data_IF_012488945125
#
_entry.id   IF_012488945125
#
_cell.length_a   1.000
_cell.length_b   1.000
_cell.length_c   1.000
_cell.angle_alpha   90.00
_cell.angle_beta   90.00
_cell.angle_gamma   90.00
#
_symmetry.space_group_name_H-M   'P 1'
#
loop_
_entity.id
_entity.type
_entity.pdbx_description
1 polymer ?
#
# COMPACT_ATOMS: atom_id res chain seq x y z
N UNK A 1 7.82 13.93 28.26
CA UNK A 1 7.69 14.21 27.39
C UNK A 1 7.45 13.26 26.05
N UNK A 2 6.48 12.81 25.73
CA UNK A 2 6.17 12.42 24.48
C UNK A 2 7.00 12.23 23.17
N UNK A 3 8.10 11.74 22.59
CA UNK A 3 8.34 12.27 21.32
C UNK A 3 7.71 11.95 20.15
N UNK A 4 7.58 13.03 19.67
CA UNK A 4 6.71 13.12 18.28
C UNK A 4 7.31 12.49 17.26
N UNK A 5 6.37 11.83 16.75
CA UNK A 5 6.38 10.77 16.14
C UNK A 5 6.03 11.19 14.65
N UNK A 6 7.44 10.69 13.70
CA UNK A 6 7.36 10.71 12.37
C UNK A 6 7.35 11.66 11.39
N UNK A 7 8.55 11.97 10.74
CA UNK A 7 8.42 13.09 9.85
C UNK A 7 7.69 13.24 8.72
N UNK A 8 6.40 13.65 8.43
CA UNK A 8 5.62 13.71 7.30
C UNK A 8 6.04 14.72 7.22
N UNK A 9 6.31 15.20 5.60
CA UNK A 9 6.57 16.47 4.90
C UNK A 9 5.12 17.60 5.06
N UNK A 10 5.47 18.81 5.16
CA UNK A 10 4.91 19.34 5.37
C UNK A 10 4.19 19.99 3.98
N UNK A 11 2.91 20.33 3.91
CA UNK A 11 2.23 20.65 2.42
C UNK A 11 2.88 21.28 1.63
N UNK A 12 3.85 22.40 1.83
CA UNK A 12 4.57 22.93 1.19
C UNK A 12 5.31 22.39 0.31
N UNK A 13 6.22 21.29 1.30
CA UNK A 13 7.46 20.06 0.61
C UNK A 13 6.89 19.20 -0.37
N UNK A 14 5.58 19.08 -0.13
CA UNK A 14 4.44 17.95 -0.79
C UNK A 14 4.34 18.65 -2.15
N UNK A 15 4.12 19.84 -2.00
CA UNK A 15 3.79 20.64 -3.74
C UNK A 15 5.19 21.35 -4.07
N UNK A 16 6.52 21.02 -3.55
CA UNK A 16 7.39 21.38 -4.55
C UNK A 16 7.65 19.97 -5.10
N UNK A 17 7.73 18.69 -4.46
CA UNK A 17 7.84 17.72 -4.54
C UNK A 17 6.86 17.08 -5.58
N UNK A 18 6.35 17.54 -6.24
CA UNK A 18 4.61 17.48 -7.27
C UNK A 18 5.31 18.11 -8.28
N UNK A 19 5.68 19.30 -8.19
CA UNK A 19 5.98 20.50 -8.91
C UNK A 19 7.56 20.04 -10.10
N UNK A 20 8.01 19.76 -9.25
CA UNK A 20 9.18 19.03 -9.69
C UNK A 20 8.82 17.84 -10.54
N UNK A 21 8.42 17.03 -9.81
CA UNK A 21 7.65 15.72 -10.86
C UNK A 21 7.50 16.08 -11.88
N UNK A 22 6.06 16.54 -11.59
CA UNK A 22 5.60 17.28 -13.74
C UNK A 22 6.84 17.57 -13.98
N UNK A 23 7.10 18.80 -13.68
CA UNK A 23 8.09 19.03 -15.20
C UNK A 23 9.10 17.93 -15.35
N UNK A 24 9.84 16.90 -14.50
CA UNK A 24 10.67 15.79 -14.99
C UNK A 24 9.67 15.13 -16.05
N UNK A 25 8.39 14.99 -15.81
CA UNK A 25 7.48 13.94 -16.32
C UNK A 25 7.02 14.70 -17.93
N UNK A 26 7.37 15.88 -17.55
CA UNK A 26 6.30 16.76 -18.74
C UNK A 26 7.63 17.00 -19.90
N UNK A 27 9.44 16.79 -19.36
CA UNK A 27 10.25 16.42 -20.41
C UNK A 27 10.40 15.47 -21.18
N UNK A 28 10.52 15.72 -22.53
CA UNK A 28 10.18 14.18 -23.49
C UNK A 28 11.67 13.18 -23.45
N UNK A 29 12.98 14.26 -23.31
CA UNK A 29 14.42 13.45 -22.91
C UNK A 29 14.02 12.76 -21.91
N UNK A 30 14.01 13.11 -20.60
CA UNK A 30 13.47 12.60 -19.39
C UNK A 30 13.11 11.54 -19.48
N UNK A 31 11.80 11.84 -19.98
CA UNK A 31 10.99 10.18 -20.21
C UNK A 31 11.67 9.43 -21.29
N UNK A 32 12.50 9.31 -22.39
CA UNK A 32 13.11 8.49 -23.30
C UNK A 32 13.89 8.18 -22.62
N UNK A 33 14.77 8.73 -21.83
CA UNK A 33 15.80 8.29 -20.80
C UNK A 33 15.44 7.25 -19.57
N UNK A 34 14.60 7.34 -18.69
CA UNK A 34 13.92 6.17 -18.23
C UNK A 34 13.13 5.29 -19.18
N UNK A 35 12.41 5.33 -19.77
CA UNK A 35 12.39 4.52 -20.37
C UNK A 35 13.06 3.29 -21.25
N UNK A 36 14.11 3.93 -21.53
CA UNK A 36 14.73 3.38 -21.99
C UNK A 36 15.47 2.22 -21.05
N UNK A 37 16.03 2.95 -19.63
CA UNK A 37 16.57 2.41 -18.81
C UNK A 37 15.18 1.34 -18.38
N UNK A 38 14.27 1.21 -18.58
CA UNK A 38 13.55 0.60 -18.05
C UNK A 38 13.62 -1.11 -18.75
N UNK A 39 13.72 -0.43 -19.86
CA UNK A 39 13.94 -1.80 -21.18
C UNK A 39 15.15 -2.20 -20.78
N UNK A 40 16.26 -1.73 -20.65
CA UNK A 40 17.44 -2.77 -20.76
C UNK A 40 17.32 -3.00 -19.00
N UNK A 41 16.90 -2.58 -17.93
CA UNK A 41 16.73 -3.23 -16.56
C UNK A 41 15.63 -4.59 -16.63
N UNK A 42 14.52 -4.28 -18.12
CA UNK A 42 13.96 -5.77 -17.65
C UNK A 42 14.20 -6.52 -18.88
N UNK A 43 14.80 -6.51 -19.48
CA UNK A 43 15.86 -7.69 -20.53
C UNK A 43 16.20 -8.56 -19.31
N UNK A 44 16.67 -8.41 -18.59
CA UNK A 44 17.41 -8.71 -17.44
C UNK A 44 16.12 -9.88 -17.07
N UNK A 45 16.27 -11.56 -17.24
CA UNK A 45 14.79 -12.52 -17.11
C UNK A 45 14.94 -12.68 -15.65
N UNK A 46 16.04 -12.61 -14.66
CA UNK A 46 15.76 -12.92 -13.25
C UNK A 46 14.90 -11.43 -12.66
N UNK A 47 14.81 -10.15 -13.43
CA UNK A 47 14.23 -8.87 -12.97
C UNK A 47 12.69 -9.47 -13.41
N UNK A 48 12.18 -9.71 -14.32
CA UNK A 48 10.76 -10.67 -14.85
C UNK A 48 10.55 -11.39 -14.16
N UNK A 49 11.27 -12.65 -13.44
CA UNK A 49 10.76 -13.89 -12.85
C UNK A 49 10.41 -12.68 -11.62
N UNK A 50 11.59 -12.25 -11.02
CA UNK A 50 11.00 -11.39 -9.67
C UNK A 50 9.48 -10.83 -9.60
N UNK A 51 9.12 -10.03 -11.07
CA UNK A 51 8.13 -9.19 -11.22
C UNK A 51 6.75 -10.48 -10.90
N UNK A 52 7.02 -11.46 -12.28
CA UNK A 52 5.96 -12.36 -11.86
C UNK A 52 5.98 -12.89 -9.95
N UNK A 53 6.50 -13.29 -9.81
CA UNK A 53 6.25 -13.92 -8.46
C UNK A 53 5.94 -12.98 -7.43
N UNK A 54 6.18 -11.81 -7.57
CA UNK A 54 5.46 -10.99 -6.89
C UNK A 54 4.17 -10.64 -7.02
N UNK A 55 3.90 -10.44 -8.72
CA UNK A 55 2.24 -10.25 -9.24
C UNK A 55 1.51 -12.38 -8.41
N UNK A 56 2.29 -12.88 -8.06
CA UNK A 56 1.50 -13.89 -8.37
C UNK A 56 1.57 -14.51 -6.68
N UNK A 57 2.18 -13.94 -5.79
CA UNK A 57 1.94 -13.54 -4.50
C UNK A 57 0.69 -12.73 -4.26
N UNK A 58 1.22 -11.40 -4.63
CA UNK A 58 -0.15 -10.55 -4.39
C UNK A 58 -1.49 -11.13 -4.91
N UNK A 59 -1.81 -11.77 -6.03
CA UNK A 59 -3.04 -12.23 -6.57
C UNK A 59 -3.26 -13.17 -5.47
N UNK A 60 -2.73 -14.35 -5.22
CA UNK A 60 -2.62 -15.37 -3.80
C UNK A 60 -3.17 -14.94 -2.55
N UNK A 61 -3.02 -13.72 -2.45
CA UNK A 61 -3.20 -12.97 -1.18
C UNK A 61 -4.28 -12.13 -1.52
N UNK A 62 -4.55 -12.03 -2.68
CA UNK A 62 -6.04 -11.47 -2.69
C UNK A 62 -7.38 -12.07 -3.41
N UNK A 63 -7.35 -13.36 -3.36
CA UNK A 63 -7.73 -14.77 -3.69
C UNK A 63 -8.56 -14.93 -1.94
N UNK A 64 -7.08 -15.25 -1.31
CA UNK A 64 -7.45 -15.78 0.26
C UNK A 64 -8.46 -14.48 1.12
N UNK A 65 -7.98 -13.58 0.87
CA UNK A 65 -8.71 -12.39 1.21
C UNK A 65 -10.48 -12.25 0.69
N UNK A 66 -10.81 -12.84 -1.08
CA UNK A 66 -11.71 -13.06 -1.20
C UNK A 66 -13.17 -13.39 -0.21
N UNK A 67 -12.76 -14.68 0.65
CA UNK A 67 -13.75 -15.32 1.01
C UNK A 67 -14.07 -14.10 2.37
N UNK A 68 -13.67 -13.14 2.53
CA UNK A 68 -13.60 -12.57 3.88
C UNK A 68 -14.43 -11.53 3.39
N UNK A 69 -13.97 -10.80 2.02
CA UNK A 69 -14.47 -9.35 1.51
C UNK A 69 -16.40 -9.99 1.20
N UNK A 70 -16.58 -11.49 0.84
CA UNK A 70 -17.71 -11.91 0.51
C UNK A 70 -18.64 -11.99 1.56
N UNK A 71 -18.09 -12.45 2.73
CA UNK A 71 -18.85 -12.72 4.41
C UNK A 71 -19.11 -11.56 4.69
N UNK A 72 -17.48 -10.19 4.56
CA UNK A 72 -18.07 -9.15 5.09
C UNK A 72 -19.47 -8.07 4.17
N UNK A 73 -19.33 -8.23 2.97
CA UNK A 73 -20.19 -8.02 2.35
C UNK A 73 -21.34 -8.26 2.41
N UNK A 74 -21.76 -9.10 2.69
CA UNK A 74 -23.04 -10.07 3.39
C UNK A 74 -23.67 -9.78 3.99
N UNK A 75 -22.60 -9.04 5.43
CA UNK A 75 -23.17 -8.95 6.72
C UNK A 75 -23.81 -7.52 7.04
N UNK A 76 -24.69 -7.42 7.66
CA UNK A 76 -25.59 -6.45 7.63
C UNK A 76 -24.41 -4.90 8.43
N UNK A 77 -24.96 -4.14 8.13
CA UNK A 77 -23.73 -3.09 8.78
C UNK A 77 -24.20 -2.77 10.01
N UNK A 78 -24.45 -3.21 10.87
CA UNK A 78 -24.76 -3.17 12.38
C UNK A 78 -23.82 -4.08 13.26
N UNK A 79 -23.71 -4.81 12.39
CA UNK A 79 -23.01 -6.55 12.40
C UNK A 79 -21.71 -6.18 12.19
N UNK A 80 -21.48 -5.50 11.30
CA UNK A 80 -19.89 -5.23 10.98
C UNK A 80 -19.19 -3.81 12.05
N UNK A 81 -20.24 -3.21 12.38
CA UNK A 81 -19.93 -2.23 13.34
C UNK A 81 -19.28 -3.23 14.84
N UNK A 82 -20.20 -4.00 15.18
CA UNK A 82 -20.72 -4.78 16.30
C UNK A 82 -18.90 -5.76 16.18
N UNK A 83 -18.80 -6.51 14.91
CA UNK A 83 -17.19 -7.13 14.66
C UNK A 83 -15.98 -6.20 15.06
N UNK A 84 -16.35 -4.85 14.28
CA UNK A 84 -15.01 -4.06 14.55
C UNK A 84 -14.95 -3.74 16.26
N UNK A 85 -15.94 -3.32 17.06
CA UNK A 85 -16.11 -2.66 18.23
C UNK A 85 -15.58 -3.84 19.06
N UNK A 86 -16.07 -5.32 18.94
CA UNK A 86 -15.25 -6.77 19.60
C UNK A 86 -13.61 -6.62 19.35
N UNK A 87 -13.63 -6.63 17.90
CA UNK A 87 -11.75 -6.64 17.28
C UNK A 87 -10.82 -5.65 17.85
N UNK A 88 -11.49 -4.69 18.36
CA UNK A 88 -10.57 -3.37 18.41
C UNK A 88 -10.96 -3.10 20.60
N UNK A 89 -11.80 -4.17 20.66
CA UNK A 89 -11.87 -4.10 22.36
C UNK A 89 -10.87 -4.49 22.92
N UNK A 90 -10.69 -3.58 24.12
CA UNK A 90 -8.95 -3.68 25.30
C UNK A 90 -9.15 -5.46 24.82
N UNK A 91 -8.27 -6.15 25.30
CA UNK A 91 -8.69 -7.40 25.77
C UNK A 91 -8.69 -7.42 27.27
N UNK A 92 -9.79 -7.41 27.72
CA UNK A 92 -9.88 -7.30 29.19
C UNK A 92 -10.34 -8.56 29.67
N UNK A 93 -8.74 -9.11 29.75
CA UNK A 93 -9.16 -10.62 30.90
C UNK A 93 -8.12 -10.06 32.27
N UNK A 94 -8.87 -10.25 33.05
CA UNK A 94 -8.16 -10.54 34.45
C UNK A 94 -7.30 -9.82 35.25
N UNK A 95 -7.68 -8.72 35.90
CA UNK A 95 -7.08 -8.68 36.80
C UNK A 95 -7.65 -8.40 38.19
N UNK A 96 -8.43 -9.45 38.70
CA UNK A 96 -8.65 -9.52 40.10
C UNK A 96 -7.91 -10.69 40.82
N UNK A 97 -6.93 -9.95 41.49
CA UNK A 97 -6.39 -10.76 43.00
C UNK A 97 -6.03 -9.47 43.69
#
# INVERSE_FOLDING_TARGET
>A
MTKPSGWKHSPEAKAKIAERNRARWADPAERARVSEETKIRMADPAVRQRIRDGMARAAGVADALQPLRDAWRSAAPDVRKRFLEELFAPACGESSA
#
